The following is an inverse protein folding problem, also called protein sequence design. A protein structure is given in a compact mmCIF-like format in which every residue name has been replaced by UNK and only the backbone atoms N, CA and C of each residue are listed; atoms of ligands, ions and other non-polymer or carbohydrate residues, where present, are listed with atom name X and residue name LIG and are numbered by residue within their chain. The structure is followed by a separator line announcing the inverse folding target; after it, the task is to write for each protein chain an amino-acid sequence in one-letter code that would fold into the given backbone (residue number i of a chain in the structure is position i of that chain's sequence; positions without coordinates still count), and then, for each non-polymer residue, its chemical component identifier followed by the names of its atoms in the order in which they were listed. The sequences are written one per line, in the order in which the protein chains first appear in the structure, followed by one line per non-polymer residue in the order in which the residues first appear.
data_IF_045502531748
#
_entry.id   IF_045502531748
#
_cell.length_a   1.000
_cell.length_b   1.000
_cell.length_c   1.000
_cell.angle_alpha   90.00
_cell.angle_beta   90.00
_cell.angle_gamma   90.00
#
_symmetry.space_group_name_H-M   'P 1'
#
loop_
_entity.id
_entity.type
_entity.pdbx_description
1 polymer ?
#
# COMPACT_ATOMS: atom_id res chain seq x y z
N UNK A 1 -17.06 -10.50 -26.80
CA UNK A 1 -16.85 -9.24 -27.23
C UNK A 1 -18.41 -8.37 -27.14
N UNK A 2 -19.77 -9.50 -27.41
CA UNK A 2 -20.64 -9.36 -27.31
C UNK A 2 -21.26 -9.67 -26.00
N UNK A 3 -20.39 -9.57 -24.74
CA UNK A 3 -21.11 -9.72 -23.27
C UNK A 3 -21.11 -8.25 -22.30
N UNK A 4 -20.20 -7.56 -23.43
CA UNK A 4 -19.92 -6.03 -22.73
C UNK A 4 -20.10 -5.21 -24.11
N UNK A 5 -20.41 -5.27 -25.26
CA UNK A 5 -20.72 -4.61 -26.32
C UNK A 5 -21.80 -4.98 -27.35
N UNK A 6 -23.13 -3.84 -27.58
CA UNK A 6 -23.40 -4.20 -28.53
C UNK A 6 -23.29 -4.88 -30.13
N UNK A 7 -24.13 -5.58 -30.80
CA UNK A 7 -23.72 -6.24 -32.19
C UNK A 7 -23.14 -5.15 -33.02
N UNK A 8 -24.03 -3.76 -32.71
CA UNK A 8 -24.23 -2.58 -33.74
C UNK A 8 -22.59 -1.94 -33.47
N UNK A 9 -22.31 -2.15 -31.98
CA UNK A 9 -21.01 -1.53 -31.48
C UNK A 9 -19.71 -1.98 -32.05
N UNK A 10 -19.88 -3.45 -32.34
CA UNK A 10 -18.97 -4.65 -32.60
C UNK A 10 -18.76 -4.44 -33.83
N UNK A 11 -19.75 -3.85 -34.75
CA UNK A 11 -19.50 -3.84 -36.35
C UNK A 11 -18.61 -2.73 -36.45
N UNK A 12 -19.08 -1.53 -36.12
CA UNK A 12 -18.68 -0.27 -35.82
C UNK A 12 -17.20 -0.25 -35.53
N UNK A 13 -16.47 -0.97 -34.81
CA UNK A 13 -14.90 -1.72 -34.45
C UNK A 13 -13.90 -1.47 -35.34
N UNK A 14 -13.08 -0.70 -35.55
CA UNK A 14 -11.67 -1.62 -36.81
C UNK A 14 -11.08 -2.31 -35.72
N UNK A 15 -10.41 -3.28 -36.49
CA UNK A 15 -9.45 -3.77 -35.94
C UNK A 15 -8.42 -3.97 -35.01
N UNK A 16 -7.93 -2.43 -34.86
CA UNK A 16 -7.44 -1.96 -33.68
C UNK A 16 -7.90 -1.78 -32.42
N UNK A 17 -9.46 -1.13 -32.67
CA UNK A 17 -10.35 -1.24 -31.93
C UNK A 17 -11.14 -2.38 -31.22
N UNK A 18 -11.12 -3.36 -31.69
CA UNK A 18 -11.19 -4.39 -31.03
C UNK A 18 -10.39 -5.57 -30.56
N UNK A 19 -9.31 -5.45 -30.99
CA UNK A 19 -7.60 -5.85 -30.21
C UNK A 19 -7.80 -4.96 -29.01
N UNK A 20 -7.91 -3.68 -28.80
CA UNK A 20 -8.08 -2.93 -27.76
C UNK A 20 -9.32 -3.83 -26.33
N UNK A 21 -10.16 -3.80 -27.26
CA UNK A 21 -11.50 -4.60 -26.58
C UNK A 21 -11.06 -5.91 -25.97
N UNK A 22 -10.59 -6.98 -26.95
CA UNK A 22 -10.21 -8.34 -26.23
C UNK A 22 -8.90 -8.11 -25.22
N UNK A 23 -8.03 -7.30 -25.37
CA UNK A 23 -7.28 -6.90 -24.72
C UNK A 23 -7.46 -6.80 -23.24
N UNK A 24 -8.87 -5.46 -22.72
CA UNK A 24 -9.26 -5.30 -21.78
C UNK A 24 -10.28 -6.11 -21.32
N UNK A 25 -10.76 -6.84 -21.89
CA UNK A 25 -11.39 -7.98 -21.63
C UNK A 25 -10.89 -9.52 -20.77
N UNK A 26 -9.35 -9.54 -21.15
CA UNK A 26 -8.69 -10.67 -20.60
C UNK A 26 -7.46 -10.26 -19.70
N UNK A 27 -7.50 -8.71 -19.34
CA UNK A 27 -6.62 -8.14 -18.60
C UNK A 27 -7.58 -8.59 -16.83
N UNK A 28 -6.37 -9.14 -16.54
CA UNK A 28 -6.68 -9.41 -15.25
C UNK A 28 -6.23 -8.25 -14.13
N UNK A 29 -7.56 -7.58 -13.52
CA UNK A 29 -7.23 -6.09 -12.65
C UNK A 29 -5.80 -6.45 -11.38
N UNK A 30 -6.26 -8.04 -10.76
CA UNK A 30 -5.84 -8.10 -9.70
C UNK A 30 -3.90 -8.08 -9.79
N UNK A 31 -3.93 -8.28 -10.95
CA UNK A 31 -2.41 -8.45 -11.37
C UNK A 31 -1.81 -7.49 -12.10
N UNK A 32 -2.78 -7.00 -13.15
CA UNK A 32 -2.28 -5.88 -14.10
C UNK A 32 -2.56 -4.15 -13.70
N UNK A 33 -2.92 -4.30 -12.56
CA UNK A 33 -3.41 -2.72 -11.79
C UNK A 33 -2.98 -2.53 -10.63
N UNK A 34 -1.79 -1.63 -10.49
CA UNK A 34 -1.75 -0.82 -8.91
C UNK A 34 -2.50 -0.12 -8.13
N UNK A 35 -2.59 0.00 -6.66
CA UNK A 35 -3.26 0.82 -6.72
C UNK A 35 -2.75 1.01 -4.94
N UNK A 36 -3.24 2.10 -4.80
CA UNK A 36 -2.76 2.56 -3.35
C UNK A 36 -3.21 1.89 -1.80
N UNK A 37 -2.50 1.02 -1.43
CA UNK A 37 -3.55 -0.16 -0.57
C UNK A 37 -4.18 0.50 0.43
N UNK A 38 -3.68 1.45 1.01
CA UNK A 38 -4.45 2.07 2.85
C UNK A 38 -3.77 1.34 3.85
N UNK A 39 -5.01 0.79 4.38
CA UNK A 39 -5.17 0.86 5.84
C UNK A 39 -4.69 -0.86 5.98
N UNK A 40 -4.29 -1.33 4.79
CA UNK A 40 -4.01 -2.71 4.43
C UNK A 40 -2.36 -3.10 5.04
N UNK A 41 -1.57 -1.58 4.62
CA UNK A 41 -0.11 -1.31 4.80
C UNK A 41 -0.03 -1.70 6.51
N UNK A 42 -0.72 -1.02 7.07
CA UNK A 42 -0.41 -0.90 8.28
C UNK A 42 -0.25 -2.21 9.18
N UNK A 43 0.02 -3.56 8.91
CA UNK A 43 0.35 -4.90 9.34
C UNK A 43 1.85 -4.90 9.09
N UNK A 44 1.71 -4.78 7.66
CA UNK A 44 3.38 -4.78 7.31
C UNK A 44 4.35 -3.84 7.90
N UNK A 45 3.78 -2.00 8.31
CA UNK A 45 4.44 -1.34 8.95
C UNK A 45 5.00 -1.94 10.17
N UNK A 46 3.69 -2.64 11.00
CA UNK A 46 3.93 -2.77 12.60
C UNK A 46 4.75 -4.12 12.10
N UNK A 47 4.68 -4.90 11.52
CA UNK A 47 5.70 -5.96 11.37
C UNK A 47 7.26 -5.63 11.13
N UNK A 48 7.57 -4.70 10.35
CA UNK A 48 8.80 -4.60 9.68
C UNK A 48 9.52 -3.99 10.95
N UNK A 49 8.79 -3.09 11.41
CA UNK A 49 8.97 -2.03 12.96
C UNK A 49 9.43 -2.98 13.93
N UNK A 50 8.86 -4.17 14.25
CA UNK A 50 9.32 -5.31 15.03
C UNK A 50 10.34 -5.84 14.96
N UNK A 51 10.41 -6.18 13.55
CA UNK A 51 11.54 -7.32 13.30
C UNK A 51 12.71 -6.21 13.27
N UNK A 52 13.03 -5.10 12.75
CA UNK A 52 13.86 -4.39 12.87
C UNK A 52 14.63 -4.27 13.94
N UNK A 53 13.62 -4.22 15.25
CA UNK A 53 13.59 -3.84 16.81
C UNK A 53 13.40 -2.29 16.91
N UNK A 54 12.67 -1.50 16.30
CA UNK A 54 12.59 -0.30 16.00
C UNK A 54 11.50 -0.34 17.36
N UNK A 55 10.53 -1.28 17.89
CA UNK A 55 9.51 -0.87 18.58
C UNK A 55 9.67 -2.48 19.09
N UNK A 56 9.24 -2.26 20.38
CA UNK A 56 8.99 -3.75 21.32
C UNK A 56 7.72 -4.43 20.82
N UNK A 57 6.50 -4.08 20.86
CA UNK A 57 5.53 -3.79 20.75
C UNK A 57 4.46 -3.82 21.88
N UNK A 58 4.93 -2.93 22.73
CA UNK A 58 4.60 -2.49 23.93
C UNK A 58 4.62 -0.89 24.15
N UNK A 59 4.76 -0.49 23.18
CA UNK A 59 4.50 1.24 23.31
C UNK A 59 3.38 1.66 23.23
N UNK A 60 3.23 2.83 24.00
CA UNK A 60 1.48 3.66 24.12
C UNK A 60 2.26 4.84 22.93
N UNK A 61 1.34 5.02 21.99
CA UNK A 61 1.61 6.81 21.11
C UNK A 61 0.60 7.48 21.64
N UNK A 62 0.74 8.73 21.50
CA UNK A 62 -0.60 9.49 21.74
C UNK A 62 -1.19 10.34 20.14
N UNK A 63 -2.09 10.13 19.60
CA UNK A 63 -2.94 10.37 18.48
C UNK A 63 -4.08 11.73 18.75
N UNK A 64 -3.30 13.03 18.46
CA UNK A 64 -3.69 14.11 18.62
C UNK A 64 -4.43 14.64 17.43
N UNK A 65 -4.70 13.57 16.35
CA UNK A 65 -5.75 13.82 15.26
C UNK A 65 -5.20 14.09 14.02
N UNK A 66 -3.57 14.34 14.06
CA UNK A 66 -2.45 14.99 12.92
C UNK A 66 -0.98 14.73 13.97
N UNK A 67 -0.15 14.26 12.54
CA UNK A 67 1.47 14.80 13.34
C UNK A 67 1.54 15.76 11.68
N UNK A 68 2.65 16.61 12.34
CA UNK A 68 3.16 17.90 11.44
C UNK A 68 4.73 17.34 10.74
N UNK A 69 4.66 17.24 9.30
CA UNK A 69 5.94 16.95 8.60
C UNK A 69 6.78 17.91 7.75
N UNK A 70 7.42 18.39 8.21
CA UNK A 70 7.51 19.74 7.20
C UNK A 70 6.41 21.01 7.17
N UNK A 71 6.10 20.85 6.12
CA UNK A 71 4.92 21.99 5.83
C UNK A 71 3.21 21.66 5.92
N UNK A 72 3.75 20.22 5.81
CA UNK A 72 1.87 19.30 6.12
C UNK A 72 1.62 18.74 7.20
N UNK A 73 0.39 19.21 7.07
CA UNK A 73 -0.54 18.44 8.28
C UNK A 73 -1.20 17.13 7.78
N UNK A 74 -0.04 15.96 8.25
CA UNK A 74 -0.91 14.90 8.25
C UNK A 74 -1.85 14.42 8.93
N UNK A 75 -3.05 13.81 8.20
CA UNK A 75 -4.06 13.90 9.37
C UNK A 75 -4.58 12.01 9.75
N UNK A 76 -5.54 11.99 11.12
CA UNK A 76 -5.80 10.71 11.22
C UNK A 76 -7.33 10.36 10.59
N UNK A 77 -7.23 9.57 10.45
CA UNK A 77 -9.15 9.28 10.53
C UNK A 77 -10.00 9.62 11.74
N UNK A 78 -9.50 9.75 12.60
CA UNK A 78 -9.94 10.86 13.99
C UNK A 78 -9.60 11.67 14.15
N UNK A 79 -10.19 12.57 13.71
CA UNK A 79 -9.91 14.54 13.55
C UNK A 79 -9.30 15.20 14.76
N UNK A 80 -10.58 14.69 15.82
CA UNK A 80 -10.34 14.95 17.28
C UNK A 80 -9.29 13.88 17.89
N UNK A 81 -8.42 13.33 17.25
CA UNK A 81 -7.73 12.56 18.14
C UNK A 81 -7.99 11.12 18.64
N UNK A 82 -7.75 10.17 18.74
CA UNK A 82 -7.96 9.30 19.57
C UNK A 82 -7.42 8.79 20.94
N UNK A 83 -6.58 9.60 21.40
CA UNK A 83 -5.55 9.64 22.44
C UNK A 83 -4.42 8.52 22.49
N UNK A 84 -3.97 8.40 23.99
CA UNK A 84 -3.16 7.10 24.01
C UNK A 84 -3.60 5.84 23.72
N UNK A 85 -3.11 5.30 22.24
CA UNK A 85 -3.11 3.87 22.16
C UNK A 85 -2.12 2.71 22.35
N UNK A 86 -2.43 1.27 22.79
CA UNK A 86 -1.00 0.38 22.20
C UNK A 86 -0.87 0.77 20.76
N UNK A 87 0.14 0.14 20.58
CA UNK A 87 0.23 -1.18 19.21
C UNK A 87 -1.32 -1.60 18.57
N UNK A 88 -1.69 -2.63 19.09
CA UNK A 88 -2.07 -3.15 18.88
C UNK A 88 -3.88 -2.56 18.69
N UNK A 89 -3.73 -1.33 19.73
CA UNK A 89 -5.07 -0.18 19.73
C UNK A 89 -4.93 0.46 18.49
N UNK A 90 -4.01 0.78 17.99
CA UNK A 90 -3.76 1.50 16.95
C UNK A 90 -3.99 0.75 15.73
N UNK A 91 -3.55 -0.60 15.17
CA UNK A 91 -3.95 -1.33 14.25
C UNK A 91 -5.66 -1.47 14.31
N UNK A 92 -6.68 -2.14 15.00
CA UNK A 92 -7.91 -2.33 15.47
C UNK A 92 -8.38 -0.82 15.74
N UNK A 93 -7.76 0.57 15.66
CA UNK A 93 -9.01 1.93 15.19
C UNK A 93 -8.10 2.54 14.26
N UNK A 94 -7.44 1.56 12.83
CA UNK A 94 -6.66 1.85 11.66
C UNK A 94 -6.15 3.34 12.00
N UNK A 95 -4.93 3.62 13.26
CA UNK A 95 -4.66 4.87 13.33
C UNK A 95 -3.60 5.21 12.61
N UNK A 96 -3.75 6.51 12.05
CA UNK A 96 -2.59 6.67 11.12
C UNK A 96 -1.61 7.72 11.82
N UNK A 97 -2.00 8.03 12.94
CA UNK A 97 -1.03 8.95 14.24
C UNK A 97 -0.13 7.78 14.63
N UNK A 98 -0.36 6.30 15.15
CA UNK A 98 0.12 5.69 15.27
C UNK A 98 1.49 4.95 14.03
N UNK A 99 0.73 4.91 13.26
CA UNK A 99 1.72 3.97 12.24
C UNK A 99 2.62 4.87 11.82
N UNK A 100 2.60 6.34 11.54
CA UNK A 100 3.47 7.67 11.01
C UNK A 100 4.67 7.47 12.82
N UNK A 101 4.40 7.74 13.52
CA UNK A 101 5.21 7.51 14.70
C UNK A 101 5.66 6.19 14.64
N UNK A 102 5.45 4.92 14.69
CA UNK A 102 6.25 3.70 14.53
C UNK A 102 7.36 4.02 13.18
N UNK A 103 7.01 4.28 12.22
CA UNK A 103 8.04 4.32 10.54
C UNK A 103 9.06 5.59 10.95
N UNK A 104 8.67 6.39 12.16
CA UNK A 104 9.56 7.30 12.49
C UNK A 104 10.70 7.35 12.96
N UNK A 105 10.46 6.24 13.74
CA UNK A 105 11.49 5.63 14.82
C UNK A 105 12.39 4.26 13.85
N UNK A 106 11.37 3.37 12.99
CA UNK A 106 11.97 3.16 12.46
C UNK A 106 12.97 3.48 11.06
N UNK A 107 13.12 4.33 10.25
CA UNK A 107 13.56 4.95 9.83
C UNK A 107 13.07 4.81 8.15
N UNK A 108 13.75 5.60 7.33
CA UNK A 108 12.97 5.20 5.72
C UNK A 108 13.93 4.21 5.09
N UNK A 109 14.88 4.15 5.50
CA UNK A 109 15.76 2.78 5.19
C UNK A 109 15.39 1.71 5.22
N UNK A 110 15.37 1.55 6.93
CA UNK A 110 14.61 0.05 6.68
C UNK A 110 13.00 -0.16 6.23
N UNK A 111 12.10 1.01 6.33
CA UNK A 111 10.80 0.60 5.89
C UNK A 111 11.17 0.32 4.59
N UNK A 112 11.68 0.90 3.94
CA UNK A 112 11.96 0.49 2.50
C UNK A 112 12.55 -1.16 2.09
N UNK A 113 13.58 -1.32 2.61
CA UNK A 113 13.93 -2.56 3.37
C UNK A 113 12.52 -3.80 3.35
N UNK A 114 11.70 -3.12 4.13
CA UNK A 114 10.65 -4.00 4.58
C UNK A 114 9.82 -4.27 3.28
N UNK A 115 9.49 -3.14 2.97
CA UNK A 115 8.39 -3.15 1.61
C UNK A 115 8.90 -3.94 0.31
N UNK A 116 10.17 -4.03 -0.04
CA UNK A 116 10.73 -5.29 -0.83
C UNK A 116 10.59 -6.39 0.05
N UNK A 117 11.24 -6.94 0.87
CA UNK A 117 11.30 -8.12 1.59
C UNK A 117 9.67 -8.88 1.10
N UNK A 118 8.68 -7.81 1.98
CA UNK A 118 7.07 -8.40 1.73
C UNK A 118 7.02 -8.43 0.08
N UNK A 119 7.80 -8.00 -0.82
CA UNK A 119 7.27 -8.37 -2.09
C UNK A 119 6.97 -7.03 -2.83
N UNK A 120 6.75 -5.81 -2.49
CA UNK A 120 6.50 -4.74 -2.91
C UNK A 120 7.69 -3.86 -4.10
N UNK A 121 6.54 -3.77 -4.93
CA UNK A 121 7.67 -3.31 -5.74
C UNK A 121 8.06 -3.87 -7.22
N UNK A 122 8.19 -5.09 -7.26
CA UNK A 122 8.80 -6.29 -7.80
C UNK A 122 7.66 -7.37 -8.00
N UNK A 123 7.71 -7.69 -9.09
CA UNK A 123 6.95 -9.20 -10.07
C UNK A 123 6.95 -10.18 -9.07
N UNK A 124 5.97 -10.86 -8.64
CA UNK A 124 5.22 -12.16 -7.82
C UNK A 124 6.09 -12.86 -8.48
N UNK A 125 5.93 -13.03 -9.64
CA UNK A 125 6.54 -14.26 -10.63
C UNK A 125 4.54 -15.04 -11.20
N UNK A 126 3.98 -14.62 -10.54
CA UNK A 126 2.41 -15.42 -11.12
C UNK A 126 2.27 -15.68 -12.19
N UNK A 127 2.24 -16.80 -12.97
CA UNK A 127 1.83 -17.59 -14.38
C UNK A 127 0.87 -16.96 -14.83
N UNK A 128 0.97 -15.44 -14.77
CA UNK A 128 -0.45 -14.78 -15.52
C UNK A 128 0.12 -13.34 -16.43
N UNK A 129 -0.29 -13.05 -17.59
CA UNK A 129 0.16 -12.17 -18.28
C UNK A 129 0.13 -10.86 -18.02
N UNK A 130 1.09 -9.54 -17.88
CA UNK A 130 0.41 -8.59 -17.86
C UNK A 130 0.40 -7.68 -16.47
N UNK A 131 1.51 -8.86 -15.94
CA UNK A 131 1.94 -8.45 -14.86
C UNK A 131 2.85 -7.15 -14.24
N UNK A 132 1.95 -6.03 -12.97
CA UNK A 132 2.73 -4.84 -12.81
C UNK A 132 3.38 -5.17 -11.77
N UNK A 133 4.68 -4.26 -11.43
CA UNK A 133 5.27 -4.27 -10.26
C UNK A 133 5.19 -3.46 -9.62
N UNK A 134 3.72 -2.57 -9.50
CA UNK A 134 3.97 -1.59 -8.79
C UNK A 134 5.11 -0.66 -8.75
N UNK A 135 4.69 0.40 -7.70
CA UNK A 135 5.63 1.24 -7.80
C UNK A 135 6.10 1.91 -6.53
N UNK A 136 7.57 1.55 -5.40
CA UNK A 136 7.40 1.88 -4.09
C UNK A 136 8.56 3.30 -4.37
N UNK A 137 9.02 3.86 -3.70
CA UNK A 137 10.23 4.69 -3.22
C UNK A 137 11.59 4.21 -3.11
N UNK A 138 12.25 4.96 -3.62
CA UNK A 138 13.72 4.82 -3.10
C UNK A 138 14.25 5.71 -2.19
N UNK A 139 14.86 5.08 -0.94
CA UNK A 139 14.67 5.21 0.58
C UNK A 139 15.68 6.61 0.46
N UNK A 140 16.33 7.29 -0.65
CA UNK A 140 17.52 8.16 -0.70
C UNK A 140 16.37 9.95 -1.59
N UNK A 141 15.35 9.12 -1.92
CA UNK A 141 14.22 10.00 -2.38
C UNK A 141 12.97 10.19 -1.57
N UNK A 142 12.49 9.30 -0.61
CA UNK A 142 11.59 9.44 0.22
C UNK A 142 11.54 10.31 1.73
N UNK A 143 11.13 11.52 1.24
CA UNK A 143 11.03 12.96 2.03
C UNK A 143 9.76 12.12 3.79
N UNK A 144 10.36 12.93 4.40
CA UNK A 144 9.49 12.65 5.93
C UNK A 144 8.13 12.52 5.62
N UNK A 145 7.15 13.65 4.88
CA UNK A 145 6.04 13.40 4.87
C UNK A 145 5.57 12.29 3.76
N UNK A 146 6.62 11.49 2.91
CA UNK A 146 5.91 10.41 2.08
C UNK A 146 6.25 9.48 2.86
N UNK A 147 7.33 9.05 3.92
CA UNK A 147 7.62 8.30 5.05
C UNK A 147 6.37 7.93 5.37
N UNK A 148 5.94 9.32 5.79
CA UNK A 148 4.56 9.59 6.87
C UNK A 148 3.07 8.63 6.36
N UNK A 149 3.34 9.09 4.85
CA UNK A 149 1.89 8.56 4.12
C UNK A 149 1.93 7.07 4.00
N UNK A 150 3.32 6.58 3.39
CA UNK A 150 3.83 4.99 2.80
C UNK A 150 3.18 4.52 4.25
N UNK A 151 3.68 4.69 5.25
CA UNK A 151 3.33 3.64 6.19
C UNK A 151 1.57 3.79 6.99
N UNK A 152 0.74 4.34 6.03
CA UNK A 152 -0.47 3.71 6.09
C UNK A 152 -0.87 3.17 4.61
N UNK A 153 -0.36 3.45 3.81
CA UNK A 153 -0.25 2.65 2.46
C UNK A 153 -0.92 3.74 1.67
N UNK A 154 -0.31 5.35 1.61
CA UNK A 154 -0.85 5.96 -0.19
C UNK A 154 1.11 6.75 0.08
N UNK A 155 0.53 7.43 -1.07
CA UNK A 155 2.17 7.70 -1.74
C UNK A 155 2.65 6.81 -2.23
N UNK A 156 2.29 5.72 -2.64
CA UNK A 156 3.13 3.94 -3.57
C UNK A 156 2.08 3.56 -3.61
N UNK A 157 2.61 2.21 -4.57
CA UNK A 157 1.56 1.58 -5.59
C UNK A 157 1.72 0.49 -5.25
N UNK A 158 0.86 -0.45 -5.28
CA UNK A 158 1.13 -2.08 -5.38
C UNK A 158 -0.48 -3.03 -5.96
N UNK A 159 0.11 -4.10 -6.66
CA UNK A 159 -0.67 -4.70 -7.31
C UNK A 159 -1.60 -5.62 -5.94
N UNK A 160 -3.13 -6.03 -5.97
CA UNK A 160 -3.93 -7.26 -5.43
C UNK A 160 -3.22 -8.18 -5.12
N UNK A 161 -2.32 -9.05 -6.07
CA UNK A 161 -1.39 -9.95 -5.86
C UNK A 161 -0.24 -10.23 -4.99
N UNK A 162 0.59 -8.63 -5.35
CA UNK A 162 1.33 -8.15 -4.40
C UNK A 162 1.08 -8.44 -2.55
N UNK A 163 -0.10 -7.63 -2.39
CA UNK A 163 -0.82 -7.16 -1.15
C UNK A 163 -1.15 -8.60 -0.52
N UNK A 164 -1.72 -9.42 -1.46
CA UNK A 164 -2.16 -11.25 -1.33
C UNK A 164 -0.48 -12.04 -0.85
N UNK A 165 0.78 -11.54 -1.74
CA UNK A 165 1.73 -12.74 -1.37
C UNK A 165 2.34 -12.25 0.36
N UNK A 166 2.03 -10.63 0.14
CA UNK A 166 2.58 -10.00 1.49
C UNK A 166 1.95 -10.72 2.35
N UNK A 167 0.67 -10.46 2.58
CA UNK A 167 0.31 -10.82 3.56
C UNK A 167 0.25 -12.76 3.76
N UNK A 168 0.19 -13.72 2.86
CA UNK A 168 0.99 -15.01 3.20
C UNK A 168 2.04 -14.84 3.89
N UNK A 169 2.66 -14.27 3.85
CA UNK A 169 4.30 -14.41 4.59
C UNK A 169 4.00 -13.90 6.09
N UNK A 170 3.27 -12.97 6.20
CA UNK A 170 3.13 -12.47 8.01
C UNK A 170 2.39 -13.76 8.17
N UNK A 171 1.48 -14.92 7.68
CA UNK A 171 0.64 -15.99 8.39
C UNK A 171 1.25 -16.95 8.23
N UNK A 172 2.31 -17.26 8.11
CA UNK A 172 3.08 -18.37 7.40
C UNK A 172 4.61 -18.92 8.12
#
# INVERSE_FOLDING_TARGET
LSTYYTDEEIQAMDEKAKSEAWYKMWRNFCVSDSYEPGSPQKAFTVAGAIEEGAISGNEVFECGGKLHFGDWDIRCVARAGHGPLTITQGLMKSCNVVMMRIVSLEGKEKFVQYQKIFGFGEKTGIDLPGEASGLIYQASNMDPASLATNAFGQNYNCTMVQMAAGYGSLIN
#
